data_IF_499227501094
#
_entry.id   IF_499227501094
#
_cell.length_a   1.000
_cell.length_b   1.000
_cell.length_c   1.000
_cell.angle_alpha   90.00
_cell.angle_beta   90.00
_cell.angle_gamma   90.00
#
_symmetry.space_group_name_H-M   'P 1'
#
loop_
_entity.id
_entity.type
_entity.pdbx_description
1 polymer ?
#
# COMPACT_ATOMS: atom_id res chain seq x y z
N UNK A 1 -15.56 -1.39 16.28
CA UNK A 1 -14.98 -2.74 16.60
C UNK A 1 -13.65 -3.06 15.51
N UNK A 2 -14.47 -3.83 14.23
CA UNK A 2 -12.61 -4.30 13.71
C UNK A 2 -11.96 -2.95 13.31
N UNK A 3 -12.24 -1.80 13.05
CA UNK A 3 -11.66 -1.20 12.29
C UNK A 3 -10.82 -0.28 13.74
N UNK A 4 -10.76 -0.62 14.87
CA UNK A 4 -10.71 0.00 15.88
C UNK A 4 -9.50 -1.02 16.19
N UNK A 5 -9.53 -2.56 16.15
CA UNK A 5 -9.30 -3.76 16.21
C UNK A 5 -7.74 -3.74 15.04
N UNK A 6 -7.61 -2.83 13.90
CA UNK A 6 -6.42 -2.73 13.12
C UNK A 6 -5.59 -1.94 13.22
N UNK A 7 -6.32 -0.94 13.20
CA UNK A 7 -5.95 0.56 13.24
C UNK A 7 -5.86 1.26 14.71
N UNK A 8 -4.92 2.31 14.79
CA UNK A 8 -5.08 3.15 16.23
C UNK A 8 -6.44 4.05 15.78
N UNK A 9 -7.46 3.94 16.14
CA UNK A 9 -8.83 4.49 15.80
C UNK A 9 -8.86 5.97 16.21
N UNK A 10 -8.44 6.21 17.29
CA UNK A 10 -8.40 7.42 18.29
C UNK A 10 -7.31 8.55 17.65
N UNK A 11 -6.57 8.39 16.97
CA UNK A 11 -5.74 8.94 15.48
C UNK A 11 -6.01 8.67 14.66
N UNK A 12 -6.44 7.78 14.29
CA UNK A 12 -6.99 7.81 12.60
C UNK A 12 -8.89 8.15 12.75
N UNK A 13 -8.97 8.53 13.47
CA UNK A 13 -10.56 9.08 13.04
C UNK A 13 -10.77 9.99 12.28
N UNK A 14 -9.53 10.99 12.63
CA UNK A 14 -10.41 12.51 11.68
C UNK A 14 -9.49 12.24 9.94
N UNK A 15 -8.86 11.14 9.77
CA UNK A 15 -8.11 10.30 8.50
C UNK A 15 -9.71 10.08 7.77
N UNK A 16 -10.33 8.74 8.29
CA UNK A 16 -11.39 8.00 7.62
C UNK A 16 -12.59 8.80 7.85
N UNK A 17 -13.45 9.11 6.38
CA UNK A 17 -15.16 8.92 5.82
C UNK A 17 -15.97 8.12 6.64
N UNK A 18 -16.35 8.57 7.76
CA UNK A 18 -17.90 7.81 8.52
C UNK A 18 -18.91 8.35 7.46
N UNK A 19 -19.84 6.75 7.52
CA UNK A 19 -20.65 6.72 6.80
C UNK A 19 -21.90 7.64 7.86
N UNK A 20 -22.80 8.34 7.17
CA UNK A 20 -23.63 9.07 8.24
C UNK A 20 -24.91 8.00 8.33
N UNK A 21 -25.86 8.00 9.62
CA UNK A 21 -26.56 7.05 9.95
C UNK A 21 -25.70 5.73 10.02
N UNK A 22 -24.57 5.15 9.62
CA UNK A 22 -24.20 3.68 9.76
C UNK A 22 -23.01 3.63 11.10
N UNK A 23 -22.98 2.71 11.23
CA UNK A 23 -21.60 2.12 12.27
C UNK A 23 -20.83 1.74 11.01
N UNK A 24 -20.72 2.09 9.89
CA UNK A 24 -19.75 1.85 8.95
C UNK A 24 -18.36 3.04 8.77
N UNK A 25 -17.23 3.17 8.27
CA UNK A 25 -16.26 3.70 8.21
C UNK A 25 -16.00 3.15 6.51
N UNK A 26 -15.78 4.13 5.28
CA UNK A 26 -14.64 3.92 4.05
C UNK A 26 -13.05 3.36 4.22
N UNK A 27 -12.38 2.60 4.00
CA UNK A 27 -11.49 1.70 4.28
C UNK A 27 -10.36 2.54 3.49
N UNK A 28 -9.49 3.09 4.12
CA UNK A 28 -7.88 4.11 3.76
C UNK A 28 -6.84 2.99 3.25
N UNK A 29 -7.04 1.93 2.98
CA UNK A 29 -6.46 1.22 2.58
C UNK A 29 -6.84 -0.81 2.65
N UNK A 30 -6.73 -1.40 1.26
CA UNK A 30 -6.90 -2.67 1.77
C UNK A 30 -6.81 -3.27 2.84
N UNK A 31 -5.78 -3.17 3.35
CA UNK A 31 -5.21 -3.88 4.64
C UNK A 31 -6.71 -3.60 5.35
N UNK A 32 -7.32 -3.12 5.97
CA UNK A 32 -8.52 -2.98 6.87
C UNK A 32 -9.30 -4.15 6.88
N UNK A 33 -10.19 -4.54 5.49
CA UNK A 33 -10.44 -5.31 5.65
C UNK A 33 -9.66 -6.77 5.33
N UNK A 34 -8.64 -7.00 4.57
CA UNK A 34 -7.91 -8.09 4.74
C UNK A 34 -6.71 -8.54 6.29
N UNK A 35 -7.09 -7.56 7.04
CA UNK A 35 -6.56 -7.55 8.53
C UNK A 35 -7.24 -8.89 9.17
N UNK A 36 -8.84 -7.57 9.32
CA UNK A 36 -9.97 -8.47 9.84
C UNK A 36 -10.66 -9.62 9.05
N UNK A 37 -10.25 -9.97 7.94
CA UNK A 37 -10.51 -11.29 7.25
C UNK A 37 -10.39 -12.62 7.98
N UNK A 38 -9.96 -12.66 8.66
CA UNK A 38 -9.73 -13.83 9.59
C UNK A 38 -9.93 -13.63 11.54
N UNK A 39 -10.71 -12.60 11.42
CA UNK A 39 -10.59 -12.25 12.93
C UNK A 39 -11.57 -13.96 13.68
N UNK A 40 -10.95 -14.07 14.83
CA UNK A 40 -10.95 -15.27 15.77
C UNK A 40 -11.46 -16.46 15.03
N UNK A 41 -10.36 -16.76 14.01
CA UNK A 41 -10.08 -18.10 13.18
C UNK A 41 -8.72 -18.26 14.41
N UNK A 42 -8.70 -19.56 14.21
CA UNK A 42 -7.29 -20.47 14.79
C UNK A 42 -6.93 -21.45 13.29
N UNK A 43 -5.82 -20.74 12.50
CA UNK A 43 -5.07 -20.72 11.60
C UNK A 43 -4.35 -21.87 11.54
N UNK A 44 -4.17 -23.72 11.26
CA UNK A 44 -3.27 -24.62 11.04
C UNK A 44 -1.98 -23.98 10.69
N UNK A 45 -1.25 -24.12 11.47
CA UNK A 45 0.05 -23.91 10.70
C UNK A 45 0.94 -24.38 9.04
N UNK A 46 -0.01 -25.62 8.69
CA UNK A 46 0.68 -25.87 7.29
C UNK A 46 -0.13 -24.76 6.43
N UNK A 47 -1.20 -23.89 6.87
CA UNK A 47 -1.73 -22.86 6.10
C UNK A 47 -1.29 -21.84 5.93
N UNK A 48 0.07 -21.63 6.67
CA UNK A 48 0.86 -20.10 6.81
C UNK A 48 2.19 -20.37 6.08
N UNK A 49 2.68 -19.63 5.50
CA UNK A 49 2.37 -18.08 5.46
C UNK A 49 0.98 -17.86 4.24
N UNK A 50 -0.05 -16.88 4.81
CA UNK A 50 -1.53 -16.97 3.70
C UNK A 50 -0.47 -15.49 3.26
N UNK A 51 -0.48 -15.47 1.70
CA UNK A 51 -0.03 -14.33 1.11
C UNK A 51 -1.72 -14.20 0.27
N UNK A 52 -1.82 -12.44 0.32
CA UNK A 52 -2.81 -12.07 -0.05
C UNK A 52 -2.54 -10.78 -1.18
N UNK A 53 -3.28 -10.16 -2.01
CA UNK A 53 -3.31 -9.18 -2.79
C UNK A 53 -4.34 -8.58 -2.44
N UNK A 54 -5.04 -7.50 -2.29
CA UNK A 54 -5.68 -6.85 -1.85
C UNK A 54 -5.81 -5.32 -3.11
N UNK A 55 -6.99 -5.51 -4.20
CA UNK A 55 -7.17 -3.98 -4.72
C UNK A 55 -8.41 -3.03 -4.37
N UNK A 56 -8.46 -2.11 -4.27
CA UNK A 56 -9.25 -1.37 -3.51
C UNK A 56 -9.33 0.14 -3.75
N UNK A 57 -10.30 1.13 -3.85
CA UNK A 57 -10.57 2.16 -3.69
C UNK A 57 -10.74 2.34 -2.41
N UNK A 58 -8.98 3.62 -1.90
CA UNK A 58 -8.99 3.86 -0.44
C UNK A 58 -9.03 5.27 -0.57
N UNK A 59 -9.86 5.62 0.37
CA UNK A 59 -10.66 7.04 0.96
C UNK A 59 -10.23 7.65 2.09
N UNK A 60 -9.50 8.88 2.14
CA UNK A 60 -9.03 9.24 3.19
C UNK A 60 -9.26 11.14 3.18
N UNK A 61 -9.23 11.47 4.72
CA UNK A 61 -9.68 12.82 4.38
C UNK A 61 -8.29 13.69 4.19
N UNK A 62 -7.58 13.47 4.59
CA UNK A 62 -6.25 14.16 4.11
C UNK A 62 -6.41 15.39 4.96
N UNK A 63 -6.77 15.30 6.39
CA UNK A 63 -7.01 16.37 7.50
C UNK A 63 -5.25 16.58 7.85
N UNK A 64 -5.06 17.64 8.18
CA UNK A 64 -3.95 18.12 9.14
C UNK A 64 -2.93 18.00 7.05
N UNK A 65 -3.37 18.06 6.28
CA UNK A 65 -1.89 18.39 4.74
C UNK A 65 -2.39 19.54 4.65
N UNK A 66 -1.72 20.43 5.49
CA UNK A 66 -2.42 22.35 5.34
C UNK A 66 -1.57 22.58 4.08
N UNK A 67 -2.45 23.14 3.10
CA UNK A 67 -2.23 23.07 1.76
C UNK A 67 -1.16 22.68 0.93
N UNK A 68 -0.52 21.32 1.30
CA UNK A 68 0.58 20.86 1.03
C UNK A 68 -0.25 19.70 0.05
N UNK A 69 0.92 19.73 -1.88
CA UNK A 69 0.60 18.84 -2.81
C UNK A 69 -0.87 19.06 -2.88
N UNK A 70 -1.57 20.47 -3.07
CA UNK A 70 -2.78 20.32 -3.37
C UNK A 70 -2.90 20.75 -4.69
N UNK A 71 -2.03 20.42 -5.96
CA UNK A 71 -2.53 20.21 -7.66
C UNK A 71 -2.13 19.18 -7.71
N UNK A 72 -3.31 18.73 -8.69
CA UNK A 72 -2.78 17.49 -9.38
C UNK A 72 -2.91 16.43 -8.73
N UNK A 73 -2.62 14.74 -8.96
CA UNK A 73 -3.54 13.92 -7.93
C UNK A 73 -2.53 12.75 -7.65
N UNK A 74 -1.34 13.65 -7.07
CA UNK A 74 -0.20 12.89 -6.13
C UNK A 74 -1.34 12.90 -4.43
N UNK A 75 -2.10 13.78 -3.84
CA UNK A 75 -2.98 13.60 -2.99
C UNK A 75 -4.23 13.96 -2.86
N UNK A 76 -4.90 13.23 -2.99
CA UNK A 76 -6.27 12.96 -3.47
C UNK A 76 -7.28 12.46 -2.75
N UNK A 77 -8.36 12.56 -1.98
CA UNK A 77 -9.79 11.84 -0.88
C UNK A 77 -9.62 10.02 -1.46
N UNK A 78 -9.80 10.24 -2.85
CA UNK A 78 -10.22 8.43 -3.36
C UNK A 78 -8.91 8.32 -4.55
N UNK A 79 -8.10 7.38 -4.34
CA UNK A 79 -7.40 6.71 -5.31
C UNK A 79 -7.49 5.29 -5.21
N UNK A 80 -6.78 4.54 -6.57
CA UNK A 80 -7.06 2.78 -6.01
C UNK A 80 -5.68 2.65 -5.65
N UNK A 81 -5.31 1.53 -4.86
CA UNK A 81 -4.24 0.48 -4.46
C UNK A 81 -4.12 -0.53 -4.58
N UNK A 82 -2.83 -1.21 -5.06
CA UNK A 82 -2.92 -2.83 -4.75
C UNK A 82 -1.85 -2.89 -3.75
N UNK A 83 -2.48 -3.76 -2.49
CA UNK A 83 -1.87 -3.90 -1.06
C UNK A 83 -1.13 -5.58 -1.20
N UNK A 84 -0.24 -5.75 -0.43
CA UNK A 84 0.26 -6.62 -0.35
C UNK A 84 0.13 -6.98 1.18
N UNK A 85 -0.58 -8.53 1.65
CA UNK A 85 -1.06 -8.64 3.03
C UNK A 85 -0.24 -9.76 3.24
N UNK A 86 -0.11 -10.43 4.35
CA UNK A 86 0.73 -11.46 5.23
C UNK A 86 0.07 -11.89 6.66
N UNK A 87 -0.39 -13.08 6.55
CA UNK A 87 -0.23 -13.59 7.68
C UNK A 87 0.98 -14.48 8.25
N UNK A 88 1.55 -14.91 8.72
CA UNK A 88 2.48 -15.90 9.20
C UNK A 88 2.80 -16.21 10.22
N UNK A 89 3.27 -17.19 10.29
CA UNK A 89 4.17 -17.94 11.96
C UNK A 89 5.21 -16.88 12.18
N UNK A 90 5.35 -16.11 13.98
CA UNK A 90 6.46 -15.88 13.66
C UNK A 90 7.60 -15.61 13.42
N UNK A 91 8.32 -17.16 13.28
CA UNK A 91 9.78 -17.40 12.56
C UNK A 91 9.68 -16.92 10.69
N UNK A 92 8.38 -17.44 10.38
CA UNK A 92 8.59 -16.80 8.82
C UNK A 92 8.48 -15.35 8.56
N UNK A 93 7.84 -14.44 9.80
CA UNK A 93 7.92 -12.95 9.71
C UNK A 93 8.30 -12.04 8.95
N UNK A 94 10.06 -12.52 9.31
CA UNK A 94 10.96 -11.38 8.98
C UNK A 94 11.45 -11.56 7.77
N UNK A 95 11.15 -12.98 6.94
CA UNK A 95 11.74 -13.74 5.39
C UNK A 95 10.88 -13.07 4.82
N UNK A 96 9.29 -12.75 5.04
CA UNK A 96 8.00 -12.45 4.20
C UNK A 96 8.33 -10.99 4.52
N UNK A 97 8.44 -10.10 5.44
CA UNK A 97 8.66 -8.80 5.53
C UNK A 97 9.76 -8.16 4.56
N UNK A 98 10.88 -8.96 4.28
CA UNK A 98 11.66 -8.84 3.00
C UNK A 98 11.22 -9.67 1.67
N UNK A 99 10.50 -10.39 1.73
CA UNK A 99 9.94 -10.45 0.30
C UNK A 99 8.80 -9.03 -0.47
N UNK A 100 8.20 -9.37 1.03
CA UNK A 100 7.10 -8.05 0.57
C UNK A 100 7.70 -6.17 -0.21
N UNK A 101 8.69 -5.90 0.01
CA UNK A 101 9.52 -4.67 0.27
C UNK A 101 10.39 -5.32 -1.27
N UNK A 102 10.77 -6.56 -1.27
CA UNK A 102 11.61 -7.17 -2.35
C UNK A 102 10.40 -6.95 -4.15
N UNK A 103 9.14 -6.90 -3.61
CA UNK A 103 8.25 -7.71 -4.61
C UNK A 103 8.12 -6.13 -5.25
N UNK A 104 8.07 -4.95 -3.96
CA UNK A 104 7.49 -3.87 -4.04
C UNK A 104 8.62 -3.05 -5.17
N UNK A 105 9.85 -3.86 -4.82
CA UNK A 105 11.08 -2.55 -5.52
C UNK A 105 11.04 -3.56 -7.26
N UNK A 106 10.56 -4.67 -7.38
CA UNK A 106 10.74 -5.57 -8.57
C UNK A 106 9.65 -4.50 -9.58
N UNK A 107 8.52 -4.15 -8.91
CA UNK A 107 7.25 -3.65 -9.66
C UNK A 107 7.89 -1.89 -9.87
N UNK A 108 8.83 -1.51 -9.19
CA UNK A 108 9.12 0.18 -9.71
C UNK A 108 10.47 0.05 -10.23
N UNK A 109 11.50 -1.37 -10.05
CA UNK A 109 11.96 -1.41 -11.34
C UNK A 109 11.99 -1.58 -12.82
N UNK A 110 10.45 -2.37 -12.87
CA UNK A 110 9.92 -2.82 -14.25
C UNK A 110 9.51 -1.28 -14.63
N UNK A 111 8.68 -1.02 -13.59
CA UNK A 111 8.49 0.54 -14.75
C UNK A 111 9.48 1.95 -14.85
N UNK A 112 10.85 1.69 -14.41
CA UNK A 112 12.07 2.28 -14.65
C UNK A 112 11.88 3.67 -13.78
N UNK A 113 11.32 3.62 -12.86
CA UNK A 113 11.37 4.75 -11.56
C UNK A 113 12.50 4.70 -10.74
N UNK A 114 12.98 5.80 -10.77
CA UNK A 114 14.32 5.86 -9.62
C UNK A 114 13.88 5.56 -8.36
N UNK A 115 14.46 5.08 -7.36
CA UNK A 115 13.67 5.03 -6.21
C UNK A 115 15.23 4.56 -5.49
N UNK A 116 14.68 4.27 -3.94
CA UNK A 116 15.30 4.21 -2.77
C UNK A 116 14.86 3.33 -1.68
N UNK A 117 15.16 2.52 -0.96
CA UNK A 117 14.45 1.62 0.41
C UNK A 117 14.69 3.12 1.53
N UNK A 118 14.03 3.38 2.49
CA UNK A 118 15.13 3.89 3.54
C UNK A 118 14.15 2.73 4.75
N UNK A 119 14.79 2.97 5.89
CA UNK A 119 13.99 2.16 7.16
C UNK A 119 13.53 3.75 8.01
N UNK A 120 12.57 3.34 8.56
CA UNK A 120 12.08 4.61 9.35
C UNK A 120 12.50 4.35 10.80
N UNK A 121 12.74 5.70 11.47
CA UNK A 121 13.30 5.84 12.67
C UNK A 121 12.35 5.47 13.75
N UNK A 122 12.49 5.20 14.83
CA UNK A 122 11.66 4.24 15.79
C UNK A 122 10.85 6.15 16.40
N UNK A 123 10.77 6.89 15.95
CA UNK A 123 10.05 8.32 16.77
C UNK A 123 9.47 8.56 15.38
N UNK A 124 9.42 7.83 14.15
CA UNK A 124 8.66 7.65 12.89
C UNK A 124 7.45 6.90 13.22
N UNK A 125 7.90 5.92 13.43
CA UNK A 125 7.38 4.51 13.70
C UNK A 125 5.30 5.02 14.02
N UNK A 126 4.47 4.50 12.99
CA UNK A 126 3.15 4.13 13.65
C UNK A 126 3.22 3.33 15.15
N UNK A 127 2.05 3.04 16.25
CA UNK A 127 2.28 2.44 17.62
C UNK A 127 1.92 0.90 17.01
N UNK A 128 1.66 0.60 15.96
CA UNK A 128 1.87 -1.10 15.28
C UNK A 128 2.71 -1.72 15.23
N UNK A 129 3.60 -0.79 14.01
CA UNK A 129 4.60 -1.35 13.43
C UNK A 129 5.97 -1.43 14.56
N UNK A 130 6.25 -2.34 14.57
CA UNK A 130 7.83 -3.00 14.92
C UNK A 130 8.99 -2.56 14.01
N UNK A 131 8.57 -2.57 12.54
CA UNK A 131 9.43 -2.08 11.69
C UNK A 131 9.12 -1.67 10.27
N UNK A 132 9.09 -0.76 9.77
CA UNK A 132 9.03 -0.13 8.41
C UNK A 132 9.78 0.31 7.65
N UNK A 133 9.46 0.09 6.11
CA UNK A 133 10.51 0.48 5.25
C UNK A 133 9.59 0.95 4.24
N UNK A 134 9.50 2.78 3.77
CA UNK A 134 9.43 3.02 2.79
C UNK A 134 10.07 2.98 1.45
N UNK A 135 9.53 2.65 0.06
CA UNK A 135 10.08 2.94 -1.20
C UNK A 135 10.08 4.54 -1.82
N UNK A 136 10.71 5.29 -2.01
CA UNK A 136 10.63 6.81 -2.09
C UNK A 136 10.88 6.45 -3.46
N UNK A 137 9.89 7.49 -4.55
CA UNK A 137 10.57 7.48 -5.87
C UNK A 137 11.11 9.04 -5.69
N UNK A 138 11.67 9.16 -6.47
CA UNK A 138 12.43 10.51 -7.36
C UNK A 138 11.26 10.90 -7.71
N UNK A 139 10.74 12.09 -8.00
CA UNK A 139 9.89 13.57 -8.52
C UNK A 139 10.84 14.26 -9.19
N UNK A 140 11.31 14.49 -10.37
CA UNK A 140 12.39 15.45 -11.09
C UNK A 140 11.47 16.77 -10.73
N UNK A 141 9.78 17.12 -11.14
CA UNK A 141 9.72 18.23 -11.03
C UNK A 141 9.73 18.58 -9.87
N UNK A 142 9.54 17.83 -8.53
CA UNK A 142 9.45 18.12 -6.78
C UNK A 142 11.05 18.27 -6.41
N UNK A 143 12.00 17.98 -7.31
CA UNK A 143 13.48 17.80 -7.03
C UNK A 143 13.65 17.10 -5.42
N UNK A 144 12.93 16.18 -5.51
CA UNK A 144 13.15 15.37 -4.17
C UNK A 144 12.18 13.68 -4.32
N UNK A 145 12.74 12.84 -3.45
CA UNK A 145 12.22 11.82 -3.01
C UNK A 145 11.03 11.72 -2.43
N UNK A 146 9.84 11.42 -3.13
CA UNK A 146 8.03 10.99 -1.91
C UNK A 146 8.24 9.58 -1.66
N UNK A 147 7.56 9.04 -0.83
CA UNK A 147 7.23 7.97 -0.60
C UNK A 147 6.09 7.43 -1.22
N UNK A 148 5.91 5.87 -2.21
CA UNK A 148 5.21 4.95 -2.64
C UNK A 148 4.97 4.25 -1.98
N UNK A 149 5.51 3.64 -1.43
CA UNK A 149 5.15 2.01 -0.70
C UNK A 149 5.30 2.54 0.56
N UNK A 150 4.62 2.15 1.73
CA UNK A 150 4.93 1.96 2.77
C UNK A 150 5.18 -0.07 2.99
N UNK A 151 5.92 -0.61 3.75
CA UNK A 151 6.00 -2.15 4.17
C UNK A 151 6.17 -2.26 5.34
N UNK A 152 5.39 -2.66 6.19
CA UNK A 152 5.03 -2.69 7.34
C UNK A 152 5.54 -4.47 8.43
N UNK A 153 5.79 -4.64 9.34
CA UNK A 153 5.96 -5.81 10.09
C UNK A 153 5.13 -5.31 11.43
N UNK A 154 4.09 -5.91 11.81
CA UNK A 154 3.20 -5.76 13.18
C UNK A 154 3.26 -6.31 14.12
N UNK A 155 4.31 -7.80 13.71
CA UNK A 155 4.13 -8.68 14.52
C UNK A 155 2.51 -9.35 15.16
N UNK A 156 2.32 -9.60 16.25
CA UNK A 156 1.15 -9.94 17.07
C UNK A 156 0.13 -8.82 17.37
N UNK A 157 0.85 -7.66 16.98
CA UNK A 157 -0.08 -6.60 17.57
C UNK A 157 -1.69 -6.40 16.76
N UNK A 158 -2.02 -6.52 15.71
CA UNK A 158 -3.07 -6.32 15.01
C UNK A 158 -3.32 -8.06 14.96
N UNK A 159 -3.35 -9.27 15.06
CA UNK A 159 -3.88 -10.42 15.38
C UNK A 159 -4.18 -10.56 17.19
N UNK A 160 -3.43 -9.90 17.99
CA UNK A 160 -4.25 -9.54 19.35
C UNK A 160 -5.27 -9.06 19.36
N UNK A 161 -5.25 -8.01 18.77
CA UNK A 161 -6.79 -7.20 18.99
C UNK A 161 -7.76 -7.67 18.44
N UNK A 162 -7.17 -8.95 17.21
CA UNK A 162 -8.19 -9.70 16.13
C UNK A 162 -8.52 -11.34 16.55
N UNK A 163 -8.11 -11.02 17.84
CA UNK A 163 -7.84 -12.73 18.37
C UNK A 163 -8.32 -13.47 17.00
N UNK A 164 -6.84 -13.72 16.26
CA UNK A 164 -6.26 -14.33 15.00
C UNK A 164 -5.37 -15.33 15.54
N UNK A 165 -5.33 -16.36 15.75
CA UNK A 165 -4.28 -17.45 16.28
C UNK A 165 -3.65 -18.51 15.42
N UNK A 166 -2.52 -19.24 15.59
CA UNK A 166 -2.37 -20.19 14.70
C UNK A 166 -2.41 -21.70 15.60
N UNK A 167 -2.21 -22.68 15.03
CA UNK A 167 -2.46 -23.73 16.12
C UNK A 167 -0.94 -24.78 15.21
N UNK A 168 -0.56 -25.01 16.03
CA UNK A 168 0.96 -25.83 15.79
C UNK A 168 0.32 -27.37 15.81
N UNK A 169 0.19 -28.01 15.50
CA UNK A 169 -0.41 -29.40 15.64
C UNK A 169 0.66 -30.34 16.56
N UNK A 170 1.84 -30.36 16.40
CA UNK A 170 2.39 -30.62 17.33
C UNK A 170 2.84 -30.11 18.80
N UNK A 171 2.19 -30.87 19.71
CA UNK A 171 2.16 -29.80 21.05
C UNK A 171 0.81 -29.05 21.17
N UNK A 172 0.06 -29.33 20.25
CA UNK A 172 -1.26 -28.50 20.41
C UNK A 172 -1.57 -27.24 21.18
N UNK A 173 -0.31 -26.14 20.71
CA UNK A 173 -0.12 -25.06 21.09
C UNK A 173 -0.74 -23.89 20.25
N UNK A 174 -1.29 -22.76 20.52
CA UNK A 174 -2.19 -21.93 20.44
C UNK A 174 -1.27 -20.59 20.44
N UNK A 175 -1.26 -20.08 19.53
CA UNK A 175 -0.64 -18.90 19.91
C UNK A 175 -0.96 -17.59 18.73
N UNK A 176 -0.46 -16.00 18.84
CA UNK A 176 -0.73 -15.24 17.92
C UNK A 176 0.05 -15.24 16.59
N UNK A 177 -0.55 -15.22 15.70
CA UNK A 177 0.48 -15.28 14.28
C UNK A 177 1.18 -13.52 13.97
N UNK A 178 2.07 -13.59 13.14
CA UNK A 178 2.38 -12.35 12.56
C UNK A 178 1.55 -11.80 11.59
N UNK A 179 1.51 -10.38 10.96
CA UNK A 179 0.47 -9.59 10.74
C UNK A 179 1.61 -9.32 9.85
N UNK A 180 1.45 -9.15 8.44
CA UNK A 180 2.13 -7.90 7.54
C UNK A 180 1.59 -6.84 6.35
N UNK A 181 2.28 -6.18 6.12
CA UNK A 181 1.25 -5.51 4.68
C UNK A 181 2.40 -4.73 4.18
N UNK A 182 2.31 -4.37 2.80
CA UNK A 182 3.11 -3.82 2.24
C UNK A 182 2.43 -3.05 0.96
N UNK A 183 2.62 -1.29 0.55
CA UNK A 183 1.47 -0.89 -0.99
C UNK A 183 2.58 -1.59 -2.03
N UNK A 184 2.14 -2.45 -2.62
CA UNK A 184 2.23 -3.09 -4.31
C UNK A 184 2.53 -1.45 -5.08
N UNK A 185 1.36 -1.30 -5.41
CA UNK A 185 0.93 0.06 -6.48
C UNK A 185 -0.21 1.19 -5.27
N UNK A 186 0.23 2.60 -5.45
CA UNK A 186 -0.60 3.35 -5.29
C UNK A 186 -0.64 4.35 -6.40
N UNK A 187 -2.23 4.16 -7.32
CA UNK A 187 -2.27 4.60 -8.41
C UNK A 187 -1.93 5.97 -9.05
N UNK A 188 -2.46 6.74 -8.22
CA UNK A 188 -2.50 7.89 -8.83
C UNK A 188 -0.80 8.42 -8.39
N UNK A 189 -0.33 8.26 -7.47
CA UNK A 189 1.15 8.36 -7.10
C UNK A 189 2.24 7.94 -7.99
N UNK A 190 1.83 6.70 -8.84
CA UNK A 190 2.76 6.14 -9.60
C UNK A 190 1.87 6.13 -10.97
N UNK A 191 1.20 6.84 -11.16
CA UNK A 191 1.13 7.62 -12.57
C UNK A 191 1.63 8.80 -12.48
N UNK A 192 1.79 9.83 -11.66
CA UNK A 192 2.54 11.08 -11.25
C UNK A 192 3.61 10.61 -11.41
N UNK A 193 4.37 9.48 -11.12
CA UNK A 193 5.90 9.15 -11.02
C UNK A 193 6.20 8.71 -12.52
N UNK A 194 4.89 8.16 -13.27
CA UNK A 194 5.32 7.69 -14.59
C UNK A 194 5.72 9.09 -15.23
N UNK A 195 4.42 9.78 -15.55
CA UNK A 195 4.29 10.85 -16.11
C UNK A 195 5.86 12.45 -15.57
N UNK A 196 6.16 12.25 -14.89
CA UNK A 196 7.69 13.27 -14.31
C UNK A 196 8.68 12.23 -14.67
N UNK A 197 8.90 10.91 -14.86
CA UNK A 197 10.26 10.52 -15.30
C UNK A 197 10.15 10.37 -16.62
N UNK A 198 9.16 10.13 -17.19
CA UNK A 198 8.95 9.61 -18.59
C UNK A 198 8.66 10.69 -19.66
N UNK A 199 8.58 11.57 -19.33
CA UNK A 199 8.61 13.23 -19.95
C UNK A 199 10.02 13.38 -20.89
N UNK A 200 9.28 13.61 -22.13
CA UNK A 200 10.37 13.91 -23.29
C UNK A 200 9.64 15.21 -23.69
N UNK A 201 10.87 16.09 -24.16
CA UNK A 201 11.36 17.53 -24.60
C UNK A 201 9.93 17.91 -25.42
N UNK A 202 9.85 17.45 -26.42
CA UNK A 202 8.06 17.59 -27.11
C UNK A 202 6.74 17.69 -26.51
N UNK A 203 6.85 17.10 -24.75
CA UNK A 203 6.01 17.39 -24.06
C UNK A 203 5.23 15.84 -24.02
N UNK A 204 5.26 14.79 -24.63
CA UNK A 204 4.79 13.51 -24.62
C UNK A 204 5.54 12.88 -23.52
N UNK A 205 5.01 11.87 -23.34
CA UNK A 205 5.11 11.15 -22.09
C UNK A 205 5.25 9.52 -22.93
N UNK A 206 6.60 8.96 -22.90
CA UNK A 206 7.24 7.63 -22.76
C UNK A 206 6.34 6.28 -21.93
N UNK A 207 5.79 5.11 -22.50
CA UNK A 207 4.97 4.34 -21.74
C UNK A 207 6.12 3.70 -21.57
N UNK A 208 6.09 3.03 -20.48
CA UNK A 208 6.90 1.86 -20.02
C UNK A 208 6.45 0.73 -20.29
N UNK A 209 7.65 0.46 -21.04
CA UNK A 209 7.93 -0.87 -21.86
C UNK A 209 6.78 -2.30 -21.15
N UNK A 210 7.05 -2.33 -19.66
CA UNK A 210 6.30 -3.65 -18.98
C UNK A 210 4.62 -3.41 -19.04
N UNK A 211 3.85 -2.16 -19.46
CA UNK A 211 3.02 -1.68 -19.57
C UNK A 211 2.15 -1.73 -20.70
N UNK A 212 2.88 -1.68 -21.39
CA UNK A 212 2.08 -1.51 -23.53
C UNK A 212 1.12 -2.83 -23.75
N UNK A 213 1.68 -4.15 -23.00
CA UNK A 213 0.68 -5.18 -23.15
C UNK A 213 -0.39 -5.20 -22.28
N UNK A 214 -1.11 -4.79 -21.33
CA UNK A 214 -2.23 -3.93 -20.36
C UNK A 214 -2.98 -3.46 -21.36
N UNK A 215 -2.21 -2.43 -21.90
CA UNK A 215 -2.83 -1.44 -22.59
C UNK A 215 -3.99 -2.16 -24.16
N UNK A 216 -2.92 -2.97 -24.23
CA UNK A 216 -3.14 -3.83 -26.03
C UNK A 216 -5.06 -4.43 -25.64
N UNK A 217 -5.54 -4.66 -24.50
CA UNK A 217 -6.98 -4.84 -24.28
C UNK A 217 -8.09 -3.84 -24.27
N UNK A 218 -7.25 -2.41 -24.63
CA UNK A 218 -8.18 -0.97 -24.56
C UNK A 218 -7.80 -0.49 -25.81
N UNK A 219 -8.56 -0.62 -27.17
CA UNK A 219 -8.23 -0.10 -28.31
C UNK A 219 -8.24 1.14 -28.60
N UNK A 220 -8.96 2.23 -27.48
CA UNK A 220 -8.25 3.57 -27.28
C UNK A 220 -6.94 4.19 -26.54
N UNK A 221 -6.68 3.00 -25.96
CA UNK A 221 -5.29 3.51 -25.01
C UNK A 221 -4.16 3.40 -25.80
N UNK A 222 -3.31 4.55 -26.01
CA UNK A 222 -2.04 4.76 -25.97
C UNK A 222 -1.07 3.66 -25.98
N UNK A 223 -0.24 3.28 -26.84
CA UNK A 223 0.81 2.07 -26.63
C UNK A 223 2.27 2.59 -26.33
N UNK A 224 2.45 3.52 -27.15
CA UNK A 224 4.27 3.74 -26.84
C UNK A 224 4.68 5.40 -26.16
N UNK A 225 3.28 6.08 -26.69
CA UNK A 225 3.10 7.39 -26.15
C UNK A 225 1.87 8.39 -25.68
N UNK A 226 1.80 9.10 -24.79
CA UNK A 226 0.61 9.99 -24.25
C UNK A 226 0.79 11.11 -24.72
N UNK A 227 -0.36 11.39 -24.96
CA UNK A 227 0.56 13.42 -26.03
C UNK A 227 -0.32 13.87 -25.05
N UNK A 228 0.39 15.59 -24.99
CA UNK A 228 -0.38 16.30 -24.27
C UNK A 228 -1.87 16.46 -24.81
N UNK A 229 -3.15 17.04 -24.46
CA UNK A 229 -3.91 17.55 -24.74
C UNK A 229 -3.87 19.17 -25.66
N UNK A 230 -4.20 18.51 -27.25
CA UNK A 230 -4.25 20.26 -28.01
C UNK A 230 -4.89 21.29 -27.12
N UNK A 231 -4.34 22.41 -26.96
CA UNK A 231 -4.63 23.48 -26.23
C UNK A 231 -6.08 23.96 -27.85
N UNK A 232 -7.29 24.10 -27.49
CA UNK A 232 -7.53 24.53 -28.66
C UNK A 232 -7.39 25.81 -28.07
N UNK A 233 -6.75 26.90 -29.72
CA UNK A 233 -7.02 28.29 -29.77
C UNK A 233 -8.16 29.11 -29.81
#
# INVERSE_FOLDING_TARGET
>A
KYMEAVEEFTAFKDALYKIEGEDLYLIATAEHPLAALHANDVIPEEELPKLYVGVSPCFRKEAGAASRDIKGIFRVHQFHKVEQFAYTMPEQSWDVFNLLIQNAEELYKGLEIPHRVVNIASGELNLRAAMKYDLEAWYPAQGKFRELVSCSNVLDWQAYRLNIKYLRRKGMVKDYLHMLNSTAIASTRTITAILENHQNDDGTVTIPKILRKYLEAFTKAPKDYIHPARKEK
#
